data_IF_135294686311
#
_entry.id   IF_135294686311
#
_cell.length_a   1.000
_cell.length_b   1.000
_cell.length_c   1.000
_cell.angle_alpha   90.00
_cell.angle_beta   90.00
_cell.angle_gamma   90.00
#
_symmetry.space_group_name_H-M   'P 1'
#
loop_
_entity.id
_entity.type
_entity.pdbx_description
1 polymer ?
#
# COMPACT_ATOMS: atom_id res chain seq x y z
N UNK A 1 10.22 26.14 24.76
CA UNK A 1 11.20 25.65 24.12
C UNK A 1 11.18 26.74 23.04
N UNK A 2 12.25 27.94 23.22
CA UNK A 2 12.43 28.42 21.57
C UNK A 2 13.33 27.71 20.57
N UNK A 3 12.47 27.64 19.84
CA UNK A 3 12.82 27.19 18.37
C UNK A 3 14.07 27.30 17.97
N UNK A 4 15.44 26.43 17.93
CA UNK A 4 16.47 26.97 17.38
C UNK A 4 16.12 27.18 15.51
N UNK A 5 16.16 28.64 15.67
CA UNK A 5 15.27 29.07 14.15
C UNK A 5 16.43 28.78 13.10
N UNK A 6 17.67 27.91 12.79
CA UNK A 6 18.86 27.19 11.93
C UNK A 6 18.99 26.12 12.06
N UNK A 7 18.40 25.11 11.05
CA UNK A 7 18.96 24.07 10.70
C UNK A 7 19.83 23.96 9.12
N UNK A 8 20.75 22.75 9.04
CA UNK A 8 20.92 22.28 7.91
C UNK A 8 19.90 21.48 7.58
N UNK A 9 18.96 21.05 8.02
CA UNK A 9 17.50 20.27 6.91
C UNK A 9 16.47 20.37 7.68
N UNK A 10 15.48 20.80 6.61
CA UNK A 10 14.05 20.68 8.02
C UNK A 10 13.42 19.70 6.57
N UNK A 11 12.80 18.42 7.46
CA UNK A 11 12.09 17.70 7.27
C UNK A 11 10.51 17.63 7.00
N UNK A 12 9.80 18.03 6.36
CA UNK A 12 8.73 18.63 5.98
C UNK A 12 7.68 16.96 6.13
N UNK A 13 7.29 16.46 7.43
CA UNK A 13 6.55 14.98 7.08
C UNK A 13 7.26 14.01 8.09
N UNK A 14 6.56 14.33 9.18
CA UNK A 14 7.23 13.38 10.45
C UNK A 14 6.55 11.13 9.70
N UNK A 15 6.47 11.43 8.77
CA UNK A 15 5.69 9.65 8.48
C UNK A 15 6.75 8.82 8.66
N UNK A 16 6.72 7.74 7.63
CA UNK A 16 7.69 6.48 7.48
C UNK A 16 9.05 7.34 6.75
N UNK A 17 9.39 7.93 5.53
CA UNK A 17 10.21 8.68 4.94
C UNK A 17 10.49 10.11 6.05
N UNK A 18 10.15 9.97 6.63
CA UNK A 18 10.77 11.67 7.58
C UNK A 18 11.21 11.52 8.65
N UNK A 19 10.86 10.10 9.09
CA UNK A 19 11.85 9.74 10.44
C UNK A 19 13.20 8.98 10.12
N UNK A 20 12.71 8.30 8.93
CA UNK A 20 14.25 7.96 8.30
C UNK A 20 15.37 8.76 7.48
N UNK A 21 14.49 9.64 7.46
CA UNK A 21 15.21 10.88 6.60
C UNK A 21 16.33 11.99 8.07
N UNK A 22 15.22 11.82 9.03
CA UNK A 22 15.84 12.41 10.43
C UNK A 22 16.99 11.17 10.75
N UNK A 23 16.71 10.15 10.73
CA UNK A 23 17.47 9.22 11.51
C UNK A 23 18.92 9.38 10.52
N UNK A 24 18.92 9.44 9.05
CA UNK A 24 19.79 9.23 8.37
C UNK A 24 20.93 10.64 8.47
N UNK A 25 19.59 11.85 8.63
CA UNK A 25 20.42 13.17 9.06
C UNK A 25 21.38 13.25 10.13
N UNK A 26 20.82 12.71 11.37
CA UNK A 26 21.39 12.43 12.47
C UNK A 26 22.44 11.90 12.53
N UNK A 27 22.31 10.81 12.35
CA UNK A 27 23.61 10.00 11.62
C UNK A 27 24.73 10.75 10.73
N UNK A 28 24.29 11.58 10.36
CA UNK A 28 25.38 12.07 9.37
C UNK A 28 25.92 13.36 9.94
N UNK A 29 25.76 14.29 11.42
CA UNK A 29 25.77 15.02 12.36
C UNK A 29 25.17 16.24 11.51
N UNK A 30 24.03 16.43 10.93
CA UNK A 30 23.28 17.26 10.46
C UNK A 30 22.64 17.68 11.26
N UNK A 31 22.50 19.22 11.66
CA UNK A 31 21.32 20.14 13.05
C UNK A 31 20.24 20.16 11.94
N UNK A 32 19.20 18.68 12.82
CA UNK A 32 18.10 18.45 11.54
C UNK A 32 16.40 19.05 12.38
N UNK A 33 15.61 19.13 11.57
CA UNK A 33 14.32 19.38 12.15
C UNK A 33 13.26 18.74 11.67
N UNK A 34 12.25 17.89 12.27
CA UNK A 34 11.13 17.30 11.39
C UNK A 34 10.08 18.34 11.61
N UNK A 35 9.26 18.48 10.88
CA UNK A 35 7.70 19.31 10.97
C UNK A 35 6.93 18.62 10.39
N UNK A 36 5.81 17.98 11.94
CA UNK A 36 5.04 17.47 11.71
C UNK A 36 3.66 18.31 12.08
N UNK A 37 2.55 18.13 11.00
CA UNK A 37 1.08 18.65 11.10
C UNK A 37 0.45 18.26 12.13
N UNK A 38 0.76 16.87 12.51
CA UNK A 38 -0.14 16.17 13.78
C UNK A 38 0.19 16.37 14.86
N UNK A 39 0.12 16.16 16.01
CA UNK A 39 0.14 16.12 17.48
C UNK A 39 1.51 15.29 17.66
N UNK A 40 1.77 14.68 17.13
CA UNK A 40 2.68 13.19 16.66
C UNK A 40 3.08 12.53 15.33
N UNK A 41 4.29 12.22 14.83
CA UNK A 41 5.15 12.05 13.99
C UNK A 41 4.42 10.18 14.00
N UNK A 42 4.78 9.99 12.89
CA UNK A 42 4.39 7.95 12.12
C UNK A 42 3.17 7.52 12.74
N UNK A 43 2.42 8.86 12.93
CA UNK A 43 0.72 7.74 12.90
C UNK A 43 0.42 7.13 12.09
N UNK A 44 0.83 7.29 10.32
CA UNK A 44 0.30 6.45 9.82
C UNK A 44 1.13 4.98 9.84
N UNK A 45 2.13 4.74 10.27
CA UNK A 45 2.92 3.75 10.28
C UNK A 45 2.01 2.69 11.20
N UNK A 46 1.51 3.01 12.02
CA UNK A 46 0.21 2.25 13.31
C UNK A 46 -0.41 1.61 12.07
N UNK A 47 -1.13 2.07 11.28
CA UNK A 47 -2.22 1.36 10.51
C UNK A 47 -1.49 0.24 9.31
N UNK A 48 -0.37 0.60 8.99
CA UNK A 48 0.37 -0.45 7.92
C UNK A 48 0.21 -1.66 8.37
N UNK A 49 0.11 -2.65 7.35
CA UNK A 49 -0.03 -4.20 7.19
C UNK A 49 -1.06 -4.49 8.54
N UNK A 50 -2.09 -3.93 8.65
CA UNK A 50 -3.71 -4.37 9.94
C UNK A 50 -2.67 -3.94 11.42
N UNK A 51 -1.49 -3.11 11.59
CA UNK A 51 -1.69 -2.63 12.64
C UNK A 51 -0.11 -3.86 12.87
N UNK A 52 0.76 -4.77 11.96
CA UNK A 52 1.62 -5.15 11.87
C UNK A 52 2.86 -4.91 11.65
N UNK A 53 2.79 -3.97 10.43
CA UNK A 53 3.97 -3.24 9.71
C UNK A 53 4.40 -3.70 8.93
N UNK A 54 4.38 -3.93 7.96
CA UNK A 54 4.59 -5.04 6.47
C UNK A 54 6.08 -4.05 6.33
N UNK A 55 6.75 -3.96 6.73
CA UNK A 55 8.49 -2.87 6.89
C UNK A 55 9.17 -3.06 5.34
N UNK A 56 8.89 -4.37 4.79
CA UNK A 56 9.52 -4.43 3.31
C UNK A 56 9.07 -5.58 2.44
N UNK A 57 9.72 -5.95 1.38
CA UNK A 57 9.39 -7.63 0.86
C UNK A 57 10.78 -7.77 0.17
N UNK A 58 11.24 -9.37 0.20
CA UNK A 58 12.58 -9.94 -0.11
C UNK A 58 12.47 -9.93 -2.18
N UNK A 59 11.22 -9.84 -2.29
CA UNK A 59 11.10 -9.85 -4.07
C UNK A 59 10.85 -8.88 -4.68
N UNK A 60 11.00 -7.50 -4.32
CA UNK A 60 10.99 -6.21 -5.11
C UNK A 60 11.59 -6.21 -6.13
N UNK A 61 11.44 -5.65 -7.17
CA UNK A 61 11.39 -5.81 -8.55
C UNK A 61 10.97 -4.59 -9.54
N UNK A 62 11.60 -3.73 -9.78
CA UNK A 62 11.01 -2.54 -10.74
C UNK A 62 9.84 -3.10 -11.57
N UNK A 63 9.58 -4.24 -12.19
CA UNK A 63 8.11 -4.61 -12.44
C UNK A 63 6.72 -4.50 -11.48
N UNK A 64 7.36 -4.08 -10.40
CA UNK A 64 6.76 -4.03 -9.31
C UNK A 64 6.05 -2.71 -9.13
N UNK A 65 6.34 -1.92 -9.51
CA UNK A 65 5.73 -0.54 -9.52
C UNK A 65 5.15 0.54 -10.95
N UNK A 66 4.51 1.34 -10.84
CA UNK A 66 4.14 2.23 -11.68
C UNK A 66 4.53 3.12 -11.43
N UNK A 67 5.74 4.26 -12.23
CA UNK A 67 6.37 5.36 -11.82
C UNK A 67 6.42 6.55 -12.55
N UNK A 68 6.77 7.72 -12.44
CA UNK A 68 6.82 8.86 -13.97
C UNK A 68 8.71 8.86 -13.67
N UNK A 69 9.45 8.08 -12.44
CA UNK A 69 11.10 8.11 -12.70
C UNK A 69 11.36 7.28 -13.78
N UNK A 70 12.65 7.88 -13.65
CA UNK A 70 13.44 6.88 -14.53
C UNK A 70 13.76 5.77 -13.97
N UNK A 71 14.11 4.77 -14.13
CA UNK A 71 14.08 3.39 -14.05
C UNK A 71 15.39 3.35 -13.09
N UNK A 72 16.12 3.95 -13.62
CA UNK A 72 18.03 3.67 -13.57
C UNK A 72 17.83 4.45 -12.09
N UNK A 73 17.26 5.62 -11.77
CA UNK A 73 17.02 6.28 -10.59
C UNK A 73 16.57 5.59 -9.94
N UNK A 74 14.76 4.79 -9.73
CA UNK A 74 14.42 3.78 -8.83
C UNK A 74 15.57 2.58 -8.68
N UNK A 75 16.51 2.40 -9.43
CA UNK A 75 17.39 0.97 -9.47
C UNK A 75 18.31 1.42 -8.02
N UNK A 76 18.60 2.54 -7.99
CA UNK A 76 20.03 3.50 -7.42
C UNK A 76 19.67 3.45 -6.11
N UNK A 77 18.15 4.06 -5.91
CA UNK A 77 17.36 4.03 -4.56
C UNK A 77 17.09 2.70 -3.69
N UNK A 78 16.95 2.01 -4.54
CA UNK A 78 16.66 0.54 -3.92
C UNK A 78 18.46 -0.45 -3.63
N UNK A 79 19.01 0.12 -4.75
CA UNK A 79 20.89 -0.51 -4.12
C UNK A 79 21.27 0.03 -3.06
N UNK A 80 20.95 1.24 -3.05
CA UNK A 80 21.44 2.21 -2.14
C UNK A 80 21.10 1.53 -0.76
N UNK A 81 20.08 1.62 -0.94
CA UNK A 81 19.59 1.22 0.81
C UNK A 81 19.42 0.05 1.25
N UNK A 82 19.99 -1.09 0.15
CA UNK A 82 19.74 -2.74 0.37
C UNK A 82 18.62 -3.32 1.07
N UNK A 83 19.28 -4.00 1.94
CA UNK A 83 18.20 -5.36 3.42
C UNK A 83 17.67 -4.42 4.01
N UNK A 84 16.23 -4.02 4.39
CA UNK A 84 15.89 -3.41 5.32
C UNK A 84 15.63 -3.87 6.44
N UNK A 85 16.05 -5.02 6.62
CA UNK A 85 16.46 -5.86 7.97
C UNK A 85 17.89 -5.14 8.45
N UNK A 86 18.72 -4.79 7.61
CA UNK A 86 20.13 -4.21 8.42
C UNK A 86 19.54 -2.81 8.77
N UNK A 87 18.83 -1.72 8.45
CA UNK A 87 18.59 -0.73 8.69
C UNK A 87 18.01 -0.80 9.86
N UNK A 88 16.59 -1.68 10.13
CA UNK A 88 15.46 -1.94 11.46
C UNK A 88 16.52 -2.69 12.50
N UNK A 89 17.56 -3.60 11.96
CA UNK A 89 18.68 -3.94 13.22
C UNK A 89 19.67 -2.84 13.43
N UNK A 90 19.97 -2.18 13.07
CA UNK A 90 20.67 -1.03 13.53
C UNK A 90 19.80 -0.01 14.75
N UNK A 91 18.60 0.04 14.58
CA UNK A 91 17.58 0.36 15.46
C UNK A 91 17.07 -0.48 16.93
N UNK A 92 17.82 -2.07 16.59
CA UNK A 92 17.36 -2.83 17.65
C UNK A 92 16.47 -3.31 17.41
N UNK A 93 15.60 -3.62 16.57
CA UNK A 93 14.52 -4.22 16.03
C UNK A 93 15.00 -5.53 14.73
N UNK A 94 14.36 -6.48 15.76
CA UNK A 94 14.44 -7.52 14.81
C UNK A 94 13.10 -7.72 13.78
N UNK A 95 13.42 -8.57 12.64
CA UNK A 95 12.78 -8.83 11.58
C UNK A 95 12.46 -10.33 11.80
N UNK A 96 11.46 -10.76 10.91
CA UNK A 96 10.73 -12.01 10.54
C UNK A 96 10.17 -11.54 8.95
N UNK A 97 10.47 -12.91 8.13
CA UNK A 97 10.11 -13.03 6.97
C UNK A 97 8.92 -14.24 6.64
N UNK A 98 7.92 -13.48 6.04
CA UNK A 98 6.80 -15.18 5.81
C UNK A 98 7.04 -15.61 4.63
N UNK A 99 6.60 -16.47 4.12
CA UNK A 99 6.25 -17.72 2.95
C UNK A 99 6.59 -16.53 1.85
N UNK A 100 5.81 -15.30 1.66
CA UNK A 100 5.48 -14.38 0.41
C UNK A 100 6.93 -13.69 0.31
N UNK A 101 7.68 -13.75 1.40
CA UNK A 101 8.85 -13.06 0.74
C UNK A 101 8.34 -11.57 2.13
N UNK A 102 7.55 -10.99 2.48
CA UNK A 102 7.21 -10.06 3.12
C UNK A 102 7.74 -10.17 4.70
N UNK A 103 8.45 -8.92 5.00
CA UNK A 103 8.86 -8.62 6.64
C UNK A 103 8.35 -7.91 7.11
N UNK A 104 8.41 -7.90 8.93
CA UNK A 104 7.56 -7.52 9.54
C UNK A 104 8.62 -7.73 10.78
N UNK A 105 8.06 -7.03 11.45
CA UNK A 105 8.51 -6.98 12.86
C UNK A 105 8.43 -8.54 13.71
N UNK A 106 9.74 -8.83 14.49
CA UNK A 106 9.28 -10.13 14.91
C UNK A 106 8.26 -9.80 15.96
N UNK A 107 7.89 -9.30 16.71
CA UNK A 107 6.80 -8.91 17.68
C UNK A 107 5.46 -8.54 16.47
N UNK A 108 5.27 -8.69 15.33
CA UNK A 108 4.12 -8.63 14.22
C UNK A 108 3.50 -7.18 15.30
N UNK A 109 3.94 -5.98 15.46
CA UNK A 109 3.34 -4.90 16.41
C UNK A 109 3.98 -3.66 15.34
N UNK A 110 3.06 -2.41 15.07
CA UNK A 110 3.95 -1.47 14.38
C UNK A 110 4.33 -0.35 15.34
N UNK A 111 3.31 -0.75 16.69
CA UNK A 111 4.37 0.11 17.66
C UNK A 111 5.73 0.23 17.92
N UNK A 112 5.95 -0.79 18.18
CA UNK A 112 7.21 -1.51 18.00
C UNK A 112 8.55 -0.84 16.92
N UNK A 113 7.83 -0.87 16.01
CA UNK A 113 8.27 -0.18 14.70
C UNK A 113 8.65 1.50 15.04
N UNK A 114 7.71 2.08 15.46
CA UNK A 114 7.39 3.48 15.42
C UNK A 114 8.24 3.68 17.04
N UNK A 115 8.39 3.14 17.88
CA UNK A 115 9.07 3.18 19.18
C UNK A 115 10.40 3.59 18.51
N UNK A 116 10.70 1.88 17.87
CA UNK A 116 12.21 2.05 18.06
C UNK A 116 12.81 3.18 16.64
N UNK A 117 12.03 3.86 15.97
CA UNK A 117 12.35 5.02 14.91
C UNK A 117 12.70 6.41 15.88
N UNK A 118 11.39 6.34 16.66
CA UNK A 118 11.51 7.35 17.83
C UNK A 118 12.46 7.61 18.77
N UNK A 119 13.22 5.89 19.12
CA UNK A 119 13.97 6.20 20.03
C UNK A 119 15.16 6.46 19.67
N UNK A 120 15.39 5.92 17.88
CA UNK A 120 16.84 6.57 17.52
C UNK A 120 16.74 8.20 16.84
N UNK A 121 15.43 8.41 17.21
CA UNK A 121 15.42 10.18 16.78
C UNK A 121 16.21 10.49 17.82
N UNK A 122 15.58 10.85 19.30
CA UNK A 122 15.58 11.25 20.14
C UNK A 122 17.28 10.86 20.73
N UNK A 123 17.32 9.62 20.76
CA UNK A 123 19.51 9.48 20.73
C UNK A 123 20.19 10.00 19.59
N UNK A 124 19.86 10.47 18.54
CA UNK A 124 20.60 11.43 17.47
C UNK A 124 20.41 13.11 18.10
N UNK A 125 19.35 13.39 18.84
CA UNK A 125 19.17 14.60 18.80
C UNK A 125 18.50 15.54 18.00
N UNK A 126 17.95 14.67 17.17
CA UNK A 126 16.78 15.23 15.49
C UNK A 126 15.55 15.53 16.50
N UNK A 127 15.41 17.25 16.50
CA UNK A 127 14.36 18.09 16.35
C UNK A 127 12.91 17.51 16.11
N UNK A 128 11.89 17.06 16.51
CA UNK A 128 10.81 16.82 16.15
C UNK A 128 9.92 18.23 16.59
N UNK A 129 9.22 19.26 15.73
CA UNK A 129 7.89 19.97 15.70
C UNK A 129 7.12 19.66 15.31
N UNK A 130 6.03 19.30 16.03
CA UNK A 130 4.62 18.89 16.27
C UNK A 130 3.48 19.79 15.52
N UNK A 131 2.24 19.44 15.81
CA UNK A 131 1.43 21.04 15.17
C UNK A 131 1.80 21.79 14.42
N UNK A 132 2.80 21.35 13.53
CA UNK A 132 3.14 22.08 12.37
C UNK A 132 2.85 22.43 10.76
N UNK A 133 1.87 22.43 10.53
CA UNK A 133 1.29 22.51 9.43
C UNK A 133 1.74 23.34 8.65
N UNK A 134 2.65 22.84 7.56
CA UNK A 134 3.43 24.12 6.42
C UNK A 134 2.45 24.24 5.32
N UNK A 135 2.38 25.43 5.40
CA UNK A 135 1.17 26.27 4.39
C UNK A 135 1.95 27.11 2.99
N UNK A 136 3.10 27.55 3.58
CA UNK A 136 4.49 27.72 2.68
C UNK A 136 5.86 27.46 2.95
N UNK A 137 6.49 27.41 1.93
CA UNK A 137 7.97 27.49 1.60
C UNK A 137 8.40 29.09 0.67
N UNK A 138 9.24 29.64 1.60
CA UNK A 138 9.99 31.10 0.78
C UNK A 138 11.61 30.58 0.49
N UNK A 139 12.54 31.32 -0.36
CA UNK A 139 13.58 31.75 -0.63
C UNK A 139 13.84 32.97 0.05
N UNK A 140 14.38 32.90 1.37
CA UNK A 140 14.93 33.87 2.03
C UNK A 140 16.35 34.36 2.29
N UNK A 141 17.25 35.05 1.44
CA UNK A 141 19.13 35.51 1.55
C UNK A 141 19.55 33.89 1.30
N UNK A 142 19.30 33.25 0.04
CA UNK A 142 19.45 31.81 -0.32
C UNK A 142 19.20 30.65 0.93
N UNK A 143 18.78 30.46 1.89
CA UNK A 143 18.23 29.97 2.65
C UNK A 143 16.29 29.47 2.41
N UNK A 144 15.86 28.31 2.89
CA UNK A 144 14.47 28.10 2.96
C UNK A 144 13.80 28.83 4.47
N UNK A 145 13.12 29.28 4.32
CA UNK A 145 12.14 30.02 5.06
C UNK A 145 10.49 28.67 5.08
N UNK A 146 10.04 27.76 5.97
CA UNK A 146 9.43 26.76 6.14
C UNK A 146 8.27 27.80 7.07
N UNK A 147 7.06 28.53 6.65
CA UNK A 147 5.82 28.84 7.43
C UNK A 147 4.95 27.87 7.39
N UNK A 148 4.32 27.80 8.86
CA UNK A 148 3.43 27.05 9.21
C UNK A 148 1.96 27.60 9.37
N UNK A 149 0.74 27.18 9.21
CA UNK A 149 -0.60 27.75 9.24
C UNK A 149 -0.96 29.09 10.55
N UNK A 150 -0.36 28.57 11.94
CA UNK A 150 -0.31 29.52 12.89
C UNK A 150 0.97 30.47 12.64
N UNK A 151 1.86 30.63 11.07
CA UNK A 151 2.84 31.89 11.43
C UNK A 151 4.32 31.03 12.24
N UNK A 152 4.40 30.51 12.83
CA UNK A 152 5.47 29.66 13.15
C UNK A 152 6.52 29.70 11.90
N UNK A 153 7.86 29.90 12.04
CA UNK A 153 8.78 30.06 10.57
C UNK A 153 10.22 29.54 11.08
N UNK A 154 10.27 28.48 10.20
CA UNK A 154 11.80 27.44 10.41
C UNK A 154 12.49 27.73 9.31
N UNK A 155 13.94 28.61 9.49
CA UNK A 155 15.16 28.35 8.60
C UNK A 155 15.96 26.97 8.27
N UNK A 156 16.36 27.09 7.16
CA UNK A 156 16.83 25.77 6.72
C UNK A 156 18.07 26.07 5.46
N UNK A 157 18.77 25.44 5.70
CA UNK A 157 20.01 25.05 4.18
C UNK A 157 19.10 24.41 3.09
N UNK A 158 18.80 23.14 3.39
CA UNK A 158 17.90 22.11 2.46
C UNK A 158 17.09 21.76 3.00
N UNK A 159 15.67 21.13 2.46
CA UNK A 159 14.38 20.89 2.95
C UNK A 159 14.73 19.33 1.66
N UNK A 160 13.90 18.91 3.08
CA UNK A 160 13.27 17.37 2.42
C UNK A 160 11.43 16.82 2.57
N UNK A 161 11.06 16.96 1.14
CA UNK A 161 9.26 16.82 1.13
C UNK A 161 9.22 15.51 1.45
N UNK A 162 8.81 15.10 2.61
CA UNK A 162 8.11 13.72 3.02
C UNK A 162 7.04 13.71 3.63
N UNK A 163 5.78 14.52 3.28
CA UNK A 163 4.62 14.78 3.60
C UNK A 163 3.42 13.44 3.17
N UNK A 164 4.14 12.81 2.08
CA UNK A 164 2.92 11.28 1.70
C UNK A 164 1.97 11.88 0.54
N UNK A 165 0.90 11.40 0.40
CA UNK A 165 0.07 11.68 -0.72
C UNK A 165 -1.29 11.76 0.37
N UNK A 166 -2.54 11.54 -0.91
CA UNK A 166 -4.14 11.80 -0.11
C UNK A 166 -4.76 10.61 0.70
N UNK A 167 -3.80 9.60 0.91
CA UNK A 167 -4.54 8.32 1.41
C UNK A 167 -4.06 8.67 2.80
N UNK A 168 -5.46 8.27 3.93
CA UNK A 168 -5.47 7.86 5.12
C UNK A 168 -5.07 9.68 5.74
N UNK A 169 -6.48 9.99 5.39
CA UNK A 169 -6.60 10.97 6.22
C UNK A 169 -6.53 11.98 6.99
N UNK A 170 -6.86 10.57 8.26
CA UNK A 170 -7.19 10.88 9.31
C UNK A 170 -6.01 10.45 10.05
N UNK A 171 -4.76 10.19 9.49
CA UNK A 171 -3.50 9.65 9.51
C UNK A 171 -2.45 11.11 9.52
N UNK A 172 -2.81 12.02 8.71
CA UNK A 172 -2.89 13.44 8.49
C UNK A 172 -2.01 13.67 6.86
N UNK A 173 -2.22 12.52 5.93
CA UNK A 173 -2.13 12.62 4.16
C UNK A 173 -3.29 12.79 3.88
N UNK A 174 -3.62 14.12 3.50
CA UNK A 174 -4.78 14.77 2.67
C UNK A 174 -4.41 15.32 1.29
N UNK A 175 -3.14 15.26 1.09
CA UNK A 175 -3.02 15.99 -0.17
C UNK A 175 -2.75 17.50 -0.11
N UNK A 176 -2.63 17.85 1.06
CA UNK A 176 -3.19 19.44 0.72
C UNK A 176 -1.58 19.89 0.33
N UNK A 177 -0.60 19.26 1.05
CA UNK A 177 0.82 19.70 0.50
C UNK A 177 1.03 19.88 -0.92
N UNK A 178 0.45 18.99 -2.03
CA UNK A 178 0.90 19.22 -3.42
C UNK A 178 0.03 20.10 -3.66
N UNK A 179 -0.57 21.23 -3.08
CA UNK A 179 -1.45 22.97 -3.57
C UNK A 179 0.26 23.63 -3.26
N UNK A 180 1.12 23.47 -2.04
CA UNK A 180 2.27 24.05 -1.81
C UNK A 180 3.22 24.06 -3.01
N UNK A 181 3.50 23.02 -3.10
CA UNK A 181 4.26 22.26 -4.54
C UNK A 181 4.13 22.54 -5.68
N UNK A 182 2.61 22.72 -6.20
CA UNK A 182 2.18 23.45 -7.57
C UNK A 182 2.32 25.11 -7.22
N UNK A 183 2.49 25.97 -6.45
CA UNK A 183 2.62 27.14 -5.95
C UNK A 183 4.20 27.81 -6.10
N UNK A 184 5.33 26.25 -5.75
CA UNK A 184 6.43 26.61 -6.19
C UNK A 184 7.07 26.52 -7.51
N UNK A 185 5.66 25.77 -8.56
CA UNK A 185 6.15 25.77 -9.33
C UNK A 185 6.29 24.07 -9.67
N UNK A 186 5.94 23.32 -8.95
CA UNK A 186 6.03 21.69 -9.68
C UNK A 186 5.00 21.07 -9.98
N UNK A 187 5.19 20.22 -11.35
CA UNK A 187 3.86 19.44 -11.81
C UNK A 187 3.50 18.52 -10.87
N UNK A 188 2.22 18.04 -10.38
CA UNK A 188 1.84 16.94 -9.94
C UNK A 188 1.21 16.37 -10.97
N UNK A 189 1.64 14.93 -11.42
CA UNK A 189 0.74 13.79 -12.10
C UNK A 189 -0.85 13.86 -11.04
N UNK A 190 -1.52 13.23 -11.50
CA UNK A 190 -3.01 12.79 -11.66
C UNK A 190 -3.26 12.42 -10.58
N UNK A 191 -3.90 12.61 -8.92
CA UNK A 191 -3.78 12.38 -7.92
C UNK A 191 -4.93 10.81 -7.84
N UNK A 192 -5.20 9.87 -7.60
CA UNK A 192 -5.65 8.82 -7.27
C UNK A 192 -5.85 7.55 -6.40
N UNK A 193 -6.43 7.48 -5.62
CA UNK A 193 -6.82 6.05 -4.77
C UNK A 193 -6.04 5.07 -5.54
N UNK A 194 -5.18 4.23 -4.74
CA UNK A 194 -4.52 2.80 -5.13
C UNK A 194 -4.62 1.90 -3.87
N UNK A 195 -4.44 0.56 -4.39
CA UNK A 195 -4.22 -0.31 -3.32
C UNK A 195 -5.86 -0.11 -2.40
N UNK A 196 -6.97 -0.45 -3.11
CA UNK A 196 -8.28 -0.01 -2.59
C UNK A 196 -9.32 -1.63 -2.87
N UNK A 197 -9.99 -1.92 -1.86
CA UNK A 197 -11.03 -3.00 -2.41
C UNK A 197 -11.51 -2.44 -3.57
N UNK A 198 -12.24 -3.49 -4.54
CA UNK A 198 -13.13 -3.65 -5.60
C UNK A 198 -14.86 -3.96 -5.20
N UNK A 199 -15.31 -2.84 -5.33
CA UNK A 199 -17.00 -2.63 -5.37
C UNK A 199 -17.73 -3.45 -6.15
N UNK A 200 -18.81 -4.12 -6.07
CA UNK A 200 -19.29 -5.20 -6.59
C UNK A 200 -20.89 -5.02 -6.05
N UNK A 201 -22.01 -5.32 -7.02
CA UNK A 201 -23.37 -4.83 -6.68
C UNK A 201 -23.72 -6.45 -6.39
N UNK A 202 -22.97 -7.51 -6.53
CA UNK A 202 -23.51 -8.80 -6.06
C UNK A 202 -23.78 -8.49 -5.40
N UNK A 203 -25.52 -9.18 -4.92
CA UNK A 203 -26.49 -9.54 -4.21
C UNK A 203 -26.05 -10.26 -2.69
N UNK A 204 -25.16 -11.17 -2.95
CA UNK A 204 -24.95 -12.22 -2.01
C UNK A 204 -23.53 -11.64 -1.37
N UNK A 205 -22.64 -10.47 -1.28
CA UNK A 205 -21.61 -9.52 -0.93
C UNK A 205 -21.76 -9.62 0.83
N UNK A 206 -22.99 -8.76 0.80
CA UNK A 206 -23.36 -8.96 2.23
C UNK A 206 -23.53 -9.76 3.08
N UNK A 207 -23.92 -11.01 2.69
CA UNK A 207 -24.43 -12.13 3.30
C UNK A 207 -22.64 -13.54 4.02
N UNK A 208 -21.60 -12.40 3.14
CA UNK A 208 -20.39 -13.28 2.69
C UNK A 208 -19.72 -11.75 3.94
N UNK A 209 -20.27 -10.74 4.44
CA UNK A 209 -19.25 -10.18 5.10
C UNK A 209 -18.22 -10.98 6.08
N UNK A 210 -17.02 -10.37 6.30
CA UNK A 210 -16.03 -10.96 6.81
C UNK A 210 -15.72 -12.58 6.33
N UNK A 211 -15.97 -13.20 5.99
CA UNK A 211 -15.53 -14.45 5.47
C UNK A 211 -14.50 -14.01 4.68
N UNK A 212 -13.36 -14.90 4.26
CA UNK A 212 -12.08 -15.23 3.42
C UNK A 212 -12.29 -16.70 2.85
N UNK A 213 -11.51 -16.21 1.47
CA UNK A 213 -11.24 -17.44 0.86
C UNK A 213 -10.50 -17.55 -0.24
N UNK A 214 -9.50 -18.44 -0.09
CA UNK A 214 -8.18 -18.78 -1.01
C UNK A 214 -8.64 -18.96 -2.28
N UNK A 215 -8.01 -18.12 -3.67
CA UNK A 215 -8.30 -17.87 -4.88
C UNK A 215 -7.04 -17.74 -5.95
N UNK A 216 -7.72 -17.95 -7.04
CA UNK A 216 -6.61 -17.36 -8.17
C UNK A 216 -7.76 -16.58 -8.43
N UNK A 217 -7.54 -15.46 -8.80
CA UNK A 217 -7.96 -13.91 -9.06
C UNK A 217 -7.85 -13.37 -10.22
N UNK A 218 -8.84 -13.08 -11.32
CA UNK A 218 -8.65 -12.84 -12.56
C UNK A 218 -9.50 -11.68 -12.97
N UNK A 219 -9.01 -10.55 -13.35
CA UNK A 219 -10.02 -9.48 -13.43
C UNK A 219 -9.79 -9.35 -15.29
N UNK A 220 -11.23 -9.47 -15.35
CA UNK A 220 -11.73 -9.66 -17.10
C UNK A 220 -12.11 -8.32 -17.04
N UNK A 221 -11.88 -8.08 -19.09
CA UNK A 221 -12.66 -7.05 -19.55
C UNK A 221 -14.49 -7.47 -20.23
N UNK A 222 -15.06 -6.42 -20.70
CA UNK A 222 -15.98 -7.06 -21.34
C UNK A 222 -16.07 -7.72 -22.47
N UNK A 223 -15.20 -8.37 -22.85
CA UNK A 223 -14.85 -9.43 -23.74
C UNK A 223 -14.40 -10.77 -23.10
N UNK A 224 -14.58 -10.51 -21.90
CA UNK A 224 -13.99 -11.37 -20.52
C UNK A 224 -12.26 -11.90 -21.44
N UNK A 225 -11.76 -11.42 -21.46
CA UNK A 225 -10.28 -10.93 -21.85
C UNK A 225 -9.89 -11.14 -20.04
N UNK A 226 -8.57 -11.91 -20.40
CA UNK A 226 -8.06 -11.61 -18.76
C UNK A 226 -7.15 -10.28 -18.96
N UNK A 227 -7.15 -9.08 -18.24
CA UNK A 227 -6.43 -8.73 -17.69
C UNK A 227 -5.04 -8.38 -17.15
N UNK A 228 -5.37 -9.42 -15.87
CA UNK A 228 -4.49 -9.52 -14.55
C UNK A 228 -4.83 -10.62 -14.06
N UNK A 229 -4.03 -11.48 -13.54
CA UNK A 229 -4.40 -12.31 -12.37
C UNK A 229 -3.36 -11.79 -10.90
N UNK A 230 -3.96 -12.43 -9.78
CA UNK A 230 -3.10 -12.42 -8.92
C UNK A 230 -3.53 -14.00 -8.06
N UNK A 231 -3.00 -14.19 -6.72
CA UNK A 231 -3.29 -15.37 -6.71
C UNK A 231 -3.10 -14.98 -5.13
N UNK A 232 -4.25 -14.99 -3.52
CA UNK A 232 -4.11 -15.03 -2.86
C UNK A 232 -5.53 -15.23 -2.11
N UNK A 233 -5.56 -14.35 -0.46
CA UNK A 233 -6.66 -14.68 0.18
C UNK A 233 -7.76 -13.12 -0.26
N UNK A 234 -8.99 -13.53 -0.50
CA UNK A 234 -9.77 -12.81 -0.59
C UNK A 234 -10.88 -12.92 0.43
N UNK A 235 -10.92 -11.41 1.09
CA UNK A 235 -12.28 -11.26 2.04
C UNK A 235 -12.66 -10.63 1.03
N UNK A 236 -14.60 -10.82 2.22
CA UNK A 236 -15.91 -10.12 1.18
C UNK A 236 -16.09 -9.16 2.64
N UNK A 237 -16.25 -8.20 1.79
CA UNK A 237 -16.87 -6.72 2.44
C UNK A 237 -18.21 -6.80 1.86
N UNK A 238 -19.20 -5.74 2.96
CA UNK A 238 -20.58 -5.60 2.49
C UNK A 238 -20.86 -5.40 1.07
N UNK A 239 -20.37 -4.72 -0.22
CA UNK A 239 -20.13 -4.19 -1.19
C UNK A 239 -18.96 -4.52 -1.89
N UNK A 240 -18.17 -4.82 -1.12
CA UNK A 240 -16.39 -4.72 -1.65
C UNK A 240 -16.22 -6.27 -1.51
N UNK A 241 -15.29 -6.65 -2.32
CA UNK A 241 -13.75 -7.52 -2.49
C UNK A 241 -12.56 -6.66 -1.85
N UNK A 242 -11.99 -7.52 -1.16
CA UNK A 242 -10.61 -6.88 -0.28
C UNK A 242 -9.45 -8.34 -0.79
N UNK A 243 -8.50 -7.97 -0.06
CA UNK A 243 -7.31 -8.44 0.53
C UNK A 243 -6.28 -8.16 -0.44
N UNK A 244 -4.98 -8.35 -0.36
CA UNK A 244 -3.78 -8.41 -1.41
C UNK A 244 -3.73 -8.20 -2.78
N UNK A 245 -4.05 -9.69 -2.93
CA UNK A 245 -4.56 -9.80 -4.52
C UNK A 245 -5.74 -9.02 -5.40
N UNK A 246 -6.40 -8.90 -4.81
CA UNK A 246 -7.70 -7.44 -5.20
C UNK A 246 -7.03 -6.29 -4.98
N UNK A 247 -6.43 -5.91 -3.87
CA UNK A 247 -5.69 -4.64 -4.13
C UNK A 247 -4.58 -3.77 -5.54
N UNK A 248 -4.04 -5.32 -5.63
CA UNK A 248 -2.78 -5.46 -6.62
C UNK A 248 -3.77 -5.01 -7.92
N UNK A 249 -5.16 -5.91 -7.97
CA UNK A 249 -5.77 -5.51 -9.28
C UNK A 249 -6.21 -4.49 -9.83
N UNK A 250 -6.84 -3.74 -8.72
CA UNK A 250 -7.60 -2.48 -8.46
C UNK A 250 -7.30 -1.31 -9.05
N UNK A 251 -5.92 -1.46 -9.31
CA UNK A 251 -5.31 0.00 -10.46
C UNK A 251 -5.29 -0.40 -11.30
N UNK A 252 -6.31 -1.87 -12.01
CA UNK A 252 -6.51 -1.64 -13.40
C UNK A 252 -7.95 -1.79 -13.57
N UNK A 253 -8.73 -1.72 -12.47
CA UNK A 253 -10.25 -1.68 -12.45
C UNK A 253 -11.42 -1.08 -13.31
N UNK A 254 -11.88 -1.57 -13.98
CA UNK A 254 -12.98 -0.52 -14.41
C UNK A 254 -14.23 -1.03 -14.22
N UNK A 255 -15.50 0.03 -14.01
CA UNK A 255 -16.85 -0.25 -14.07
C UNK A 255 -17.50 -1.20 -15.24
N UNK A 256 -17.69 -2.27 -14.93
CA UNK A 256 -18.24 -3.13 -16.12
C UNK A 256 -17.11 -4.51 -16.42
N UNK A 257 -16.04 -4.26 -15.67
CA UNK A 257 -15.21 -5.34 -15.53
C UNK A 257 -15.63 -6.47 -14.70
N UNK A 258 -14.94 -7.63 -14.84
CA UNK A 258 -15.10 -8.54 -14.23
C UNK A 258 -14.27 -9.23 -13.00
N UNK A 259 -14.39 -9.43 -11.80
CA UNK A 259 -13.73 -10.22 -11.11
C UNK A 259 -13.78 -11.70 -11.20
N UNK A 260 -13.36 -12.60 -11.40
CA UNK A 260 -13.75 -13.90 -11.30
C UNK A 260 -12.49 -14.47 -10.59
N UNK A 261 -13.33 -15.46 -9.82
CA UNK A 261 -12.46 -16.35 -8.69
C UNK A 261 -12.30 -17.65 -8.82
N UNK A 262 -11.47 -18.40 -9.26
CA UNK A 262 -11.11 -19.94 -9.17
C UNK A 262 -10.83 -19.92 -7.84
N UNK A 263 -11.35 -20.88 -7.01
CA UNK A 263 -11.74 -21.25 -5.56
C UNK A 263 -10.93 -22.30 -5.93
N UNK A 264 -10.46 -23.34 -6.68
CA UNK A 264 -9.43 -24.69 -6.42
C UNK A 264 -8.86 -24.60 -7.25
N UNK A 265 -7.57 -23.41 -7.62
CA UNK A 265 -6.69 -23.16 -8.84
C UNK A 265 -5.79 -24.48 -8.51
N UNK A 266 -5.64 -25.73 -8.03
CA UNK A 266 -4.97 -26.35 -8.15
C UNK A 266 -5.57 -27.99 -8.91
N UNK A 267 -6.64 -27.15 -8.66
CA UNK A 267 -7.84 -28.69 -9.68
C UNK A 267 -7.75 -28.01 -11.10
N UNK A 268 -8.27 -29.27 -11.95
CA UNK A 268 -8.30 -29.08 -13.61
C UNK A 268 -10.00 -28.90 -13.37
N UNK A 269 -10.90 -28.27 -14.31
CA UNK A 269 -12.36 -28.37 -14.47
C UNK A 269 -12.64 -29.60 -14.54
N UNK A 270 -11.91 -30.55 -14.88
CA UNK A 270 -12.34 -32.03 -15.58
C UNK A 270 -11.88 -32.80 -13.77
N UNK A 271 -10.90 -32.20 -13.26
CA UNK A 271 -10.77 -32.91 -11.73
C UNK A 271 -12.01 -32.78 -10.58
N UNK A 272 -12.07 -31.46 -10.50
CA UNK A 272 -13.13 -30.76 -10.18
C UNK A 272 -14.40 -31.33 -10.04
N UNK A 273 -14.94 -31.66 -11.12
CA UNK A 273 -16.42 -32.48 -12.23
C UNK A 273 -16.39 -33.86 -11.37
N UNK A 274 -15.15 -34.29 -11.30
CA UNK A 274 -14.96 -35.91 -11.02
C UNK A 274 -15.22 -35.97 -8.94
N UNK A 275 -14.49 -34.84 -8.70
CA UNK A 275 -14.84 -34.20 -7.39
C UNK A 275 -16.15 -34.23 -6.72
N UNK A 276 -17.04 -33.13 -7.31
CA UNK A 276 -18.28 -32.97 -7.15
C UNK A 276 -18.94 -34.47 -7.41
N UNK A 277 -18.72 -35.04 -8.52
CA UNK A 277 -19.77 -36.32 -9.20
C UNK A 277 -19.50 -37.69 -7.60
N UNK A 278 -18.34 -36.93 -7.24
CA UNK A 278 -18.11 -38.47 -6.11
C UNK A 278 -18.25 -38.25 -5.29
N UNK A 279 -18.34 -36.65 -4.26
CA UNK A 279 -19.07 -36.16 -3.45
C UNK A 279 -20.49 -36.52 -3.31
N UNK A 280 -21.49 -36.58 -4.89
CA UNK A 280 -22.46 -36.96 -5.40
C UNK A 280 -23.03 -38.00 -4.64
N UNK A 281 -22.38 -39.24 -4.72
CA UNK A 281 -22.20 -40.69 -4.73
C UNK A 281 -22.37 -40.86 -2.91
N UNK A 282 -21.14 -39.85 -2.53
CA UNK A 282 -20.83 -40.37 -1.01
C UNK A 282 -21.96 -39.77 -0.10
N UNK A 283 -22.22 -38.71 -0.75
CA UNK A 283 -23.65 -37.74 0.23
C UNK A 283 -24.58 -37.91 -0.60
N UNK A 284 -25.18 -38.98 -0.90
CA UNK A 284 -26.51 -39.34 -2.06
C UNK A 284 -28.09 -39.54 -0.55
N UNK A 285 -27.62 -39.44 0.27
CA UNK A 285 -28.77 -39.79 1.44
C UNK A 285 -28.70 -38.36 2.21
N UNK A 286 -27.96 -37.22 1.53
CA UNK A 286 -28.07 -35.88 2.96
C UNK A 286 -29.08 -34.88 1.59
N UNK A 287 -28.91 -33.45 2.43
CA UNK A 287 -29.29 -32.52 1.75
C UNK A 287 -28.34 -31.73 0.82
N UNK A 288 -28.71 -30.97 -0.06
CA UNK A 288 -27.67 -30.29 -0.89
C UNK A 288 -26.38 -29.35 0.13
N UNK A 289 -27.32 -28.95 0.82
CA UNK A 289 -26.22 -27.82 2.04
C UNK A 289 -25.10 -28.63 2.46
N UNK A 290 -25.17 -29.97 2.37
CA UNK A 290 -24.02 -30.80 2.45
C UNK A 290 -23.21 -31.06 1.59
N UNK A 291 -23.18 -30.73 0.60
CA UNK A 291 -22.47 -31.39 -0.68
C UNK A 291 -21.10 -30.82 -0.60
N UNK A 292 -20.76 -29.34 -0.72
CA UNK A 292 -18.96 -29.01 -0.71
C UNK A 292 -19.05 -28.90 1.14
N UNK A 293 -19.26 -29.64 2.06
CA UNK A 293 -18.91 -29.37 3.19
C UNK A 293 -17.31 -30.17 3.12
N UNK A 294 -15.96 -29.78 3.49
CA UNK A 294 -15.01 -30.27 3.63
C UNK A 294 -14.25 -29.18 2.58
N UNK A 295 -14.75 -28.74 1.40
CA UNK A 295 -14.10 -28.06 0.23
C UNK A 295 -14.45 -26.31 0.68
N UNK A 296 -15.08 -25.88 1.09
CA UNK A 296 -15.87 -24.50 1.29
C UNK A 296 -16.23 -23.99 3.14
N UNK A 297 -16.17 -22.98 3.15
CA UNK A 297 -16.87 -22.32 4.33
C UNK A 297 -18.74 -22.96 3.90
N UNK A 298 -19.21 -22.82 5.00
CA UNK A 298 -20.23 -23.33 4.66
C UNK A 298 -21.36 -22.45 4.13
N UNK A 299 -21.00 -21.13 4.55
CA UNK A 299 -22.31 -20.38 4.21
C UNK A 299 -21.27 -19.64 2.57
N UNK A 300 -20.27 -19.80 2.35
CA UNK A 300 -19.91 -19.75 0.53
C UNK A 300 -20.27 -20.98 -0.06
N UNK A 301 -20.53 -22.05 0.31
CA UNK A 301 -21.47 -23.65 -0.24
C UNK A 301 -22.44 -22.64 -0.62
N UNK A 302 -23.07 -22.49 0.42
CA UNK A 302 -24.56 -22.60 0.32
C UNK A 302 -25.35 -21.15 -0.58
N UNK A 303 -24.09 -20.72 -1.22
CA UNK A 303 -24.43 -19.09 -1.54
C UNK A 303 -24.32 -19.56 -3.53
N UNK A 304 -23.06 -20.38 -3.54
CA UNK A 304 -22.97 -21.08 -4.23
C UNK A 304 -23.28 -22.06 -5.26
N UNK A 305 -24.41 -22.83 -4.30
CA UNK A 305 -25.49 -23.65 -4.41
C UNK A 305 -26.74 -22.93 -4.83
N UNK A 306 -27.34 -22.00 -4.36
CA UNK A 306 -28.32 -21.01 -4.74
C UNK A 306 -28.05 -20.40 -5.83
N UNK A 307 -27.03 -19.96 -6.66
CA UNK A 307 -26.73 -19.35 -7.68
C UNK A 307 -26.46 -20.31 -8.95
N UNK A 308 -26.24 -21.81 -8.01
CA UNK A 308 -26.60 -22.90 -9.48
C UNK A 308 -28.25 -23.36 -9.32
N UNK A 309 -28.75 -23.21 -8.97
CA UNK A 309 -30.16 -22.87 -8.80
C UNK A 309 -31.13 -24.28 -7.90
N UNK A 310 -29.86 -24.87 -6.90
CA UNK A 310 -29.90 -25.75 -6.14
C UNK A 310 -30.78 -25.22 -4.59
N UNK A 311 -31.34 -26.13 -4.81
CA UNK A 311 -32.30 -25.83 -3.49
C UNK A 311 -31.50 -26.14 -1.72
N UNK A 312 -31.30 -25.67 -1.12
CA UNK A 312 -30.53 -26.35 -0.16
C UNK A 312 -31.13 -27.79 0.86
N UNK A 313 -32.18 -28.01 0.66
CA UNK A 313 -32.97 -28.89 1.64
C UNK A 313 -33.47 -30.28 0.48
N UNK A 314 -32.78 -29.59 -1.14
CA UNK A 314 -33.28 -30.98 -2.19
C UNK A 314 -32.06 -32.02 -1.76
N UNK A 315 -32.53 -33.16 -2.02
CA UNK A 315 -31.78 -34.62 -1.66
C UNK A 315 -30.66 -33.93 -2.74
N UNK A 316 -29.36 -34.63 -2.15
CA UNK A 316 -28.19 -34.63 -2.86
C UNK A 316 -28.51 -35.50 -4.38
N UNK A 317 -28.81 -36.60 -4.39
CA UNK A 317 -29.21 -37.90 -5.16
C UNK A 317 -29.85 -37.27 -6.05
N UNK A 318 -30.55 -36.37 -6.02
CA UNK A 318 -31.58 -35.23 -6.81
C UNK A 318 -30.99 -34.68 -7.98
N UNK A 319 -30.09 -33.69 -7.83
CA UNK A 319 -29.12 -32.82 -7.98
C UNK A 319 -28.99 -33.66 -9.88
N UNK A 320 -29.57 -32.45 -10.39
CA UNK A 320 -29.01 -33.10 -12.04
C UNK A 320 -27.89 -32.97 -12.61
N UNK A 321 -27.26 -33.52 -13.28
CA UNK A 321 -26.07 -33.27 -14.50
C UNK A 321 -25.87 -32.08 -14.98
N UNK A 322 -26.70 -31.22 -14.96
CA UNK A 322 -26.63 -29.99 -15.79
C UNK A 322 -26.31 -28.64 -14.47
N UNK A 323 -27.36 -28.53 -12.96
CA UNK A 323 -26.50 -28.20 -12.06
C UNK A 323 -25.36 -28.72 -11.27
N UNK A 324 -24.67 -29.93 -11.26
CA UNK A 324 -23.60 -30.27 -11.43
C UNK A 324 -22.38 -29.78 -12.08
N UNK A 325 -22.50 -29.83 -13.58
CA UNK A 325 -21.70 -28.91 -14.24
C UNK A 325 -21.59 -27.59 -14.42
N UNK A 326 -23.05 -26.69 -13.88
CA UNK A 326 -22.61 -25.78 -14.06
C UNK A 326 -22.03 -24.98 -12.27
N UNK A 327 -22.58 -26.03 -11.06
CA UNK A 327 -21.66 -25.68 -9.94
C UNK A 327 -19.85 -25.94 -10.07
N UNK A 328 -19.63 -27.01 -10.99
CA UNK A 328 -18.05 -27.13 -11.30
C UNK A 328 -17.57 -26.02 -12.09
N UNK A 329 -18.35 -25.49 -13.08
CA UNK A 329 -17.75 -23.86 -13.43
C UNK A 329 -18.12 -22.82 -12.49
N UNK A 330 -19.01 -22.71 -11.60
CA UNK A 330 -19.16 -21.52 -10.52
C UNK A 330 -17.79 -21.76 -9.45
N UNK A 331 -17.37 -23.21 -9.25
CA UNK A 331 -15.91 -23.30 -8.35
C UNK A 331 -14.84 -22.74 -9.16
N UNK A 332 -14.36 -22.83 -10.27
CA UNK A 332 -13.78 -22.33 -11.32
C UNK A 332 -13.62 -21.02 -11.64
N UNK A 333 -15.07 -20.60 -11.98
CA UNK A 333 -14.80 -19.26 -12.43
C UNK A 333 -16.53 -18.00 -11.54
N UNK A 334 -15.99 -18.09 -10.20
CA UNK A 334 -17.22 -17.41 -9.56
C UNK A 334 -17.13 -15.95 -9.65
N UNK A 335 -18.21 -15.32 -10.34
CA UNK A 335 -18.00 -13.71 -10.91
C UNK A 335 -18.74 -12.28 -10.12
N UNK A 336 -17.76 -11.84 -9.76
CA UNK A 336 -18.33 -10.21 -9.16
C UNK A 336 -17.98 -9.18 -10.46
N UNK A 337 -19.13 -8.18 -10.67
CA UNK A 337 -18.99 -7.19 -11.83
C UNK A 337 -18.67 -6.31 -10.57
N UNK A 338 -17.72 -5.38 -11.72
CA UNK A 338 -17.06 -4.19 -11.00
C UNK A 338 -18.29 -3.58 -11.36
N UNK A 339 -18.61 -2.88 -10.21
CA UNK A 339 -20.02 -1.74 -10.31
C UNK A 339 -19.65 -0.50 -10.63
N UNK A 340 -19.17 0.45 -9.30
CA UNK A 340 -18.58 1.91 -9.64
C UNK A 340 -17.13 2.14 -9.01
N UNK A 341 -16.79 3.30 -9.45
CA UNK A 341 -14.92 3.28 -8.67
C UNK A 341 -14.97 2.57 -7.69
N UNK A 342 -14.14 1.53 -7.74
CA UNK A 342 -13.47 0.55 -6.54
C UNK A 342 -12.96 1.89 -5.64
N UNK A 343 -12.23 2.62 -6.47
CA UNK A 343 -11.52 3.10 -5.42
C UNK A 343 -11.94 4.94 -4.64
N UNK A 344 -12.11 5.17 -3.41
CA UNK A 344 -11.98 6.03 -2.81
C UNK A 344 -11.21 6.52 -1.75
N UNK A 345 -10.76 7.45 -1.62
CA UNK A 345 -10.13 7.98 -0.97
C UNK A 345 -9.50 7.39 0.62
N UNK A 346 -11.06 7.33 1.06
CA UNK A 346 -11.20 6.48 2.78
C UNK A 346 -10.66 4.99 3.00
N UNK A 347 -10.95 4.45 1.35
CA UNK A 347 -10.90 2.67 1.73
C UNK A 347 -8.93 2.50 0.95
N UNK A 348 -8.43 3.94 0.40
CA UNK A 348 -7.13 3.25 -0.31
C UNK A 348 -5.89 3.09 0.33
N UNK A 349 -5.32 2.86 0.52
CA UNK A 349 -3.81 2.57 1.40
C UNK A 349 -2.23 3.69 0.61
N UNK A 350 -3.00 3.43 -0.18
CA UNK A 350 -1.58 4.45 -0.99
C UNK A 350 -2.04 5.65 -2.31
N UNK A 351 -1.56 6.88 -2.47
CA UNK A 351 -1.75 7.11 -3.42
C UNK A 351 -0.85 7.15 -4.94
N UNK A 352 -1.81 6.88 -6.11
CA UNK A 352 -0.95 6.74 -7.57
C UNK A 352 -0.95 8.55 -7.91
N UNK A 353 0.27 8.63 -8.30
CA UNK A 353 0.25 10.49 -8.96
C UNK A 353 1.34 10.96 -7.50
N UNK A 354 1.71 11.97 -8.02
CA UNK A 354 2.17 12.81 -6.97
C UNK A 354 3.42 13.67 -7.71
N UNK A 355 4.42 14.18 -6.84
CA UNK A 355 5.10 15.24 -7.87
C UNK A 355 6.02 13.97 -9.34
N UNK A 356 6.07 14.67 -10.75
CA UNK A 356 6.61 13.95 -11.54
C UNK A 356 7.77 13.54 -11.40
N UNK A 357 7.89 12.47 -11.99
CA UNK A 357 9.82 11.92 -12.07
C UNK A 357 10.52 13.33 -13.06
N UNK A 358 9.78 13.86 -13.87
CA UNK A 358 10.56 14.65 -14.76
C UNK A 358 10.66 16.33 -13.65
N UNK A 359 10.75 16.26 -12.62
CA UNK A 359 10.56 17.31 -11.49
C UNK A 359 12.09 17.14 -10.73
N UNK A 360 12.26 15.70 -10.75
CA UNK A 360 13.73 15.38 -10.06
C UNK A 360 14.71 14.90 -10.71
N UNK A 361 15.71 15.09 -10.47
CA UNK A 361 17.48 14.49 -10.54
C UNK A 361 17.33 12.94 -10.01
N UNK A 362 18.79 12.44 -10.90
CA UNK A 362 18.55 11.22 -10.43
C UNK A 362 19.03 10.96 -8.89
N UNK A 363 19.07 12.20 -8.30
CA UNK A 363 19.29 12.17 -6.73
C UNK A 363 18.23 12.55 -6.24
N UNK A 364 16.82 12.67 -6.80
CA UNK A 364 15.43 12.81 -6.01
C UNK A 364 15.64 14.25 -5.53
N UNK A 365 16.16 15.10 -5.95
CA UNK A 365 16.48 16.77 -5.77
C UNK A 365 15.67 17.75 -6.78
N UNK A 366 15.12 18.70 -6.40
CA UNK A 366 13.95 19.26 -7.50
C UNK A 366 14.71 19.77 -8.71
N UNK A 367 14.79 19.70 -9.82
CA UNK A 367 15.06 20.25 -10.93
C UNK A 367 15.49 22.01 -11.19
N UNK A 368 14.37 22.48 -10.43
CA UNK A 368 13.46 24.11 -10.64
C UNK A 368 14.11 24.06 -9.55
N UNK A 369 14.34 23.63 -7.58
CA UNK A 369 14.70 24.34 -6.67
C UNK A 369 16.11 23.80 -6.54
N UNK A 370 17.18 24.26 -6.19
CA UNK A 370 18.54 23.83 -5.51
C UNK A 370 18.57 23.94 -3.87
N UNK A 371 18.27 22.70 -3.61
CA UNK A 371 18.76 22.63 -2.13
C UNK A 371 17.13 21.82 -1.40
N UNK A 372 16.38 21.53 -2.36
CA UNK A 372 14.90 20.88 -2.47
C UNK A 372 14.80 19.33 -2.54
N UNK A 373 14.66 18.32 -2.50
CA UNK A 373 14.52 17.04 -2.35
C UNK A 373 13.28 16.41 -1.98
N UNK A 374 12.94 15.14 -2.42
CA UNK A 374 11.09 14.77 -2.44
C UNK A 374 11.98 13.39 -1.81
N UNK A 375 10.86 12.59 -1.57
CA UNK A 375 10.91 11.14 -0.67
C UNK A 375 10.07 10.65 -0.26
N UNK A 376 9.58 9.19 -0.63
CA UNK A 376 8.89 8.67 0.28
C UNK A 376 7.24 8.19 -1.31
N UNK A 377 6.27 8.77 -0.46
CA UNK A 377 4.79 8.28 -1.45
C UNK A 377 4.59 10.04 -1.94
N UNK A 378 4.79 11.03 -1.97
CA UNK A 378 5.36 12.71 -2.16
C UNK A 378 5.06 12.01 -3.82
N UNK A 379 6.64 11.28 -4.24
CA UNK A 379 6.66 11.15 -5.48
C UNK A 379 5.31 10.40 -6.55
N UNK A 380 5.50 10.25 -7.71
CA UNK A 380 5.07 9.67 -8.47
C UNK A 380 5.18 8.65 -8.49
N UNK A 381 5.07 7.48 -7.95
CA UNK A 381 5.99 6.20 -7.86
C UNK A 381 4.23 5.46 -7.18
N UNK A 382 3.92 4.19 -7.40
CA UNK A 382 3.63 3.48 -6.62
C UNK A 382 3.71 1.62 -7.33
N UNK A 383 3.54 1.30 -5.66
CA UNK A 383 3.94 -0.12 -5.97
C UNK A 383 3.29 -1.07 -5.75
N UNK A 384 2.64 -2.37 -5.67
CA UNK A 384 2.52 -3.76 -5.09
C UNK A 384 2.24 -3.78 -3.94
N UNK A 385 0.89 -3.67 -3.25
CA UNK A 385 0.63 -3.99 -1.92
C UNK A 385 1.25 -5.51 -1.38
N UNK A 386 2.49 -5.32 -0.15
CA UNK A 386 2.71 -6.08 0.71
C UNK A 386 4.26 -5.94 0.62
N UNK A 387 4.37 -4.68 1.48
CA UNK A 387 6.04 -4.08 1.69
C UNK A 387 6.43 -3.32 1.19
N UNK A 388 5.94 -3.28 -0.17
CA UNK A 388 7.27 -2.27 -1.10
C UNK A 388 6.86 -0.83 -1.04
N UNK A 389 5.70 -0.42 -0.98
CA UNK A 389 5.53 1.48 -0.44
C UNK A 389 6.43 1.81 0.65
N UNK A 390 6.43 0.68 1.71
CA UNK A 390 7.08 1.26 2.86
C UNK A 390 9.06 1.06 2.42
N UNK A 391 8.83 -0.16 1.88
CA UNK A 391 10.35 -0.15 2.14
C UNK A 391 10.79 1.06 1.16
N UNK A 392 10.32 1.73 -0.25
CA UNK A 392 10.21 2.54 -0.68
C UNK A 392 10.62 3.95 0.11
N UNK A 393 9.72 3.98 0.66
CA UNK A 393 9.63 5.32 1.86
C UNK A 393 10.65 4.97 2.80
N UNK A 394 11.34 4.16 3.40
CA UNK A 394 12.86 4.27 3.32
C UNK A 394 13.74 4.66 2.36
N UNK A 395 13.98 3.87 1.60
CA UNK A 395 14.86 3.48 0.89
C UNK A 395 15.15 5.10 0.28
N UNK A 396 14.16 5.92 -0.82
CA UNK A 396 14.29 7.30 -0.90
C UNK A 396 14.85 7.89 -0.22
N UNK A 397 14.23 8.04 1.55
CA UNK A 397 14.39 9.11 2.35
C UNK A 397 16.06 9.25 2.64
N UNK A 398 16.62 7.93 3.01
CA UNK A 398 17.74 7.42 3.09
C UNK A 398 18.38 7.70 1.85
N UNK A 399 18.21 8.00 0.73
CA UNK A 399 19.05 8.31 -0.50
C UNK A 399 19.06 9.26 -0.70
N UNK A 400 18.21 10.64 -0.42
CA UNK A 400 17.63 11.54 -0.64
C UNK A 400 18.80 12.70 0.40
N UNK A 401 18.44 12.23 1.40
CA UNK A 401 20.05 12.57 2.71
C UNK A 401 21.18 12.67 1.96
N UNK A 402 21.84 11.43 1.94
CA UNK A 402 23.46 10.61 1.58
C UNK A 402 22.75 11.61 0.35
N UNK A 403 22.41 11.85 -0.78
CA UNK A 403 22.64 12.91 -1.76
C UNK A 403 23.05 14.67 -1.38
N UNK A 404 22.44 15.03 -0.67
CA UNK A 404 22.70 16.25 0.23
C UNK A 404 24.02 16.21 0.92
N UNK A 405 24.42 15.56 1.41
CA UNK A 405 25.73 15.64 2.15
C UNK A 405 26.88 15.27 0.97
N UNK A 406 26.77 14.77 -0.09
CA UNK A 406 27.77 14.81 -0.97
C UNK A 406 27.78 16.01 -1.62
N UNK A 407 26.65 16.80 -2.08
CA UNK A 407 26.82 17.73 -2.54
C UNK A 407 27.09 19.26 -1.95
N UNK A 408 27.32 18.74 -0.40
CA UNK A 408 27.72 19.68 0.76
C UNK A 408 29.67 19.98 0.55
N UNK A 409 29.78 18.52 0.39
CA UNK A 409 31.39 18.39 0.50
C UNK A 409 31.87 18.92 -0.40
N UNK A 410 31.31 18.81 -2.04
CA UNK A 410 31.96 19.77 -3.32
C UNK A 410 32.70 17.90 -4.17
N UNK A 411 32.03 16.87 -4.02
CA UNK A 411 32.06 16.04 -4.81
C UNK A 411 31.08 15.37 -5.73
#
# INVERSE_FOLDING_TARGET
>A
MTLNNYYDLAIIGGGASGLTAGITAGRSGMNTVILERLSRTGKKILATGNGRCNLSNNNITLADCETSLNSETVSKVLESFGNAEHFFRSLGLICRTDESGRIYPYSLNATAVLDALRLEISRLGVEETVDFKVTAIRKENGKFAVISEDGRKVIAENIIVTAGGCSGQSMGTDGQFFDVLRKLGHSVTPLKPALCPIKSNSPFLKSLKGLRVHANVSLLDSEKKIIASENGEVQFGEDVLSGICIFNLASKAEKGMIVSLNLMPEYSVQQVNRLIRHFQKLRSDTVAENLLTGILNKRIAQIILKECDIPLSKNVSEISVKQLNLLTEKLGNWTFEVSDKAAEWKNSQVTKGGISGTETDEFLQSTKIKGLSFAGEIIDINWKCGGYNLHWAWASAQYAVKSIKKHQKGD
#
